data_IF_585413998628
#
_entry.id   IF_585413998628
#
_cell.length_a   1.000
_cell.length_b   1.000
_cell.length_c   1.000
_cell.angle_alpha   90.00
_cell.angle_beta   90.00
_cell.angle_gamma   90.00
#
_symmetry.space_group_name_H-M   'P 1'
#
loop_
_entity.id
_entity.type
_entity.pdbx_description
1 polymer ?
#
# COMPACT_ATOMS: atom_id res chain seq x y z
N UNK A 1 -7.96 -14.25 -3.54
CA UNK A 1 -6.85 -14.77 -3.44
C UNK A 1 -5.70 -13.39 -2.97
N UNK A 2 -4.26 -13.83 -2.39
CA UNK A 2 -3.40 -12.98 -2.22
C UNK A 2 -2.42 -13.09 -3.51
N UNK A 3 -1.88 -12.18 -4.31
CA UNK A 3 -1.00 -11.93 -5.10
C UNK A 3 0.35 -12.36 -4.79
N UNK A 4 1.30 -12.55 -5.51
CA UNK A 4 3.11 -12.53 -5.17
C UNK A 4 3.73 -10.90 -6.00
N UNK A 5 4.57 -10.61 -5.45
CA UNK A 5 4.89 -9.50 -6.04
C UNK A 5 5.07 -9.54 -7.10
N UNK A 6 5.67 -11.14 -7.99
CA UNK A 6 5.71 -10.90 -9.45
C UNK A 6 4.40 -10.63 -10.33
N UNK A 7 3.57 -11.12 -9.14
CA UNK A 7 2.24 -10.94 -9.73
C UNK A 7 1.65 -9.25 -10.27
N UNK A 8 1.97 -8.46 -8.93
CA UNK A 8 1.52 -7.23 -8.92
C UNK A 8 2.01 -6.45 -10.11
N UNK A 9 3.46 -6.74 -9.50
CA UNK A 9 4.29 -5.96 -10.79
C UNK A 9 3.67 -6.06 -12.14
N UNK A 10 3.48 -7.24 -12.51
CA UNK A 10 2.67 -7.87 -14.10
C UNK A 10 1.64 -6.84 -14.48
N UNK A 11 1.07 -6.63 -12.74
CA UNK A 11 -0.11 -6.03 -12.99
C UNK A 11 -0.16 -4.31 -13.01
N UNK A 12 0.99 -3.94 -12.98
CA UNK A 12 0.96 -2.50 -13.01
C UNK A 12 1.13 -1.96 -11.73
N UNK A 13 0.90 -2.78 -10.63
CA UNK A 13 0.79 -2.13 -8.98
C UNK A 13 1.82 -1.95 -8.36
N UNK A 14 2.99 -2.69 -8.78
CA UNK A 14 4.18 -2.35 -8.31
C UNK A 14 5.15 -2.25 -9.59
N UNK A 15 5.88 -0.83 -9.20
CA UNK A 15 6.81 -0.49 -10.00
C UNK A 15 8.27 -1.39 -10.52
N UNK A 16 8.90 -1.56 -9.42
CA UNK A 16 10.26 -2.05 -9.17
C UNK A 16 10.11 -3.18 -8.14
N UNK A 17 10.61 -4.27 -8.64
CA UNK A 17 10.92 -5.56 -8.02
C UNK A 17 12.55 -5.58 -7.61
N UNK A 18 12.61 -5.91 -6.41
CA UNK A 18 14.05 -6.36 -6.29
C UNK A 18 14.40 -7.90 -5.20
N UNK A 19 15.84 -8.66 -5.25
CA UNK A 19 15.62 -9.74 -3.83
C UNK A 19 15.89 -9.23 -2.62
N UNK A 20 15.26 -9.95 -1.93
CA UNK A 20 15.40 -9.62 -0.55
C UNK A 20 16.99 -9.19 -0.11
N UNK A 21 16.68 -7.94 0.96
CA UNK A 21 17.77 -7.27 1.20
C UNK A 21 17.55 -6.34 0.33
N UNK A 22 17.73 -6.04 -0.86
CA UNK A 22 17.87 -5.06 -1.89
C UNK A 22 17.42 -3.62 -1.90
N UNK A 23 16.15 -3.76 -1.40
CA UNK A 23 15.23 -2.27 -1.07
C UNK A 23 15.72 -1.41 -0.82
N UNK A 24 16.72 -1.00 0.13
CA UNK A 24 17.39 -0.12 0.08
C UNK A 24 18.32 0.54 -0.53
N UNK A 25 19.27 -0.09 -1.05
CA UNK A 25 19.82 0.14 -2.82
C UNK A 25 19.11 0.69 -3.61
N UNK A 26 18.15 -0.02 -4.11
CA UNK A 26 17.17 -0.07 -5.03
C UNK A 26 16.43 1.78 -4.75
N UNK A 27 16.03 2.01 -3.76
CA UNK A 27 15.21 3.47 -3.10
C UNK A 27 16.34 4.54 -3.43
N UNK A 28 18.09 3.89 -2.62
CA UNK A 28 18.86 4.98 -3.24
C UNK A 28 19.43 5.57 -4.71
N UNK A 29 19.03 4.40 -5.80
CA UNK A 29 19.43 4.98 -6.74
C UNK A 29 17.94 5.43 -7.41
N UNK A 30 16.74 5.06 -7.25
CA UNK A 30 15.70 5.72 -7.41
C UNK A 30 15.69 7.14 -6.76
N UNK A 31 16.53 7.73 -6.06
CA UNK A 31 16.50 9.15 -5.44
C UNK A 31 17.71 9.50 -6.30
N UNK A 32 18.64 8.51 -6.75
CA UNK A 32 20.22 9.50 -7.08
C UNK A 32 19.56 10.15 -8.44
N UNK A 33 18.38 8.73 -9.44
CA UNK A 33 18.06 9.02 -10.66
C UNK A 33 17.51 10.44 -10.73
N UNK A 34 16.34 10.27 -10.06
CA UNK A 34 15.48 11.10 -9.99
C UNK A 34 15.94 12.87 -9.44
N UNK A 35 17.00 12.79 -8.80
CA UNK A 35 18.07 14.14 -8.54
C UNK A 35 18.83 14.73 -9.70
N UNK A 36 18.63 14.11 -10.56
CA UNK A 36 19.52 14.59 -12.53
C UNK A 36 18.34 15.23 -12.95
N UNK A 37 16.76 15.05 -12.85
CA UNK A 37 16.05 15.71 -13.56
C UNK A 37 15.10 16.38 -12.48
N UNK A 38 15.11 17.03 -11.80
CA UNK A 38 14.01 17.56 -10.29
C UNK A 38 13.08 18.08 -11.20
N UNK A 39 13.22 19.02 -11.74
CA UNK A 39 11.77 19.74 -12.68
C UNK A 39 11.21 18.87 -13.64
N UNK A 40 11.56 17.93 -14.46
CA UNK A 40 10.76 16.95 -14.96
C UNK A 40 9.85 16.20 -14.00
N UNK A 41 10.73 16.11 -13.03
CA UNK A 41 9.69 14.77 -11.80
C UNK A 41 8.69 15.59 -11.53
N UNK A 42 8.80 16.90 -10.96
CA UNK A 42 7.87 17.37 -10.52
C UNK A 42 6.93 18.02 -11.14
N UNK A 43 7.02 18.56 -12.75
CA UNK A 43 6.15 18.61 -13.90
C UNK A 43 5.03 16.79 -14.03
N UNK A 44 5.95 16.11 -14.05
CA UNK A 44 5.05 14.91 -14.25
C UNK A 44 4.16 14.80 -13.22
N UNK A 45 4.54 15.00 -11.56
CA UNK A 45 3.64 14.60 -10.70
C UNK A 45 2.68 15.73 -10.64
N UNK A 46 2.89 16.73 -11.05
CA UNK A 46 1.93 18.13 -11.46
C UNK A 46 0.66 17.59 -12.30
N UNK A 47 1.13 17.03 -13.70
CA UNK A 47 0.65 16.78 -14.50
C UNK A 47 0.12 15.17 -14.25
N UNK A 48 0.19 14.59 -13.28
CA UNK A 48 -0.26 13.45 -12.63
C UNK A 48 -1.85 13.79 -11.88
N UNK A 49 -1.10 14.66 -11.43
CA UNK A 49 -2.34 15.06 -10.28
C UNK A 49 -3.73 15.60 -10.67
N UNK A 50 -3.09 16.40 -11.71
CA UNK A 50 -4.31 17.07 -12.86
C UNK A 50 -5.33 15.79 -13.77
N UNK A 51 -4.47 15.26 -14.48
CA UNK A 51 -5.16 14.49 -15.34
C UNK A 51 -6.06 13.32 -14.28
N UNK A 52 -5.34 12.83 -13.28
CA UNK A 52 -5.91 11.61 -12.42
C UNK A 52 -5.87 11.80 -10.96
N UNK A 53 -6.88 12.83 -10.68
CA UNK A 53 -6.65 13.39 -8.85
C UNK A 53 -7.88 12.51 -8.72
N UNK A 54 -7.21 12.06 -7.28
CA UNK A 54 -7.96 11.71 -6.10
C UNK A 54 -8.46 12.20 -5.16
N UNK A 55 -9.86 12.88 -5.06
CA UNK A 55 -10.15 13.89 -4.77
C UNK A 55 -10.54 13.70 -2.29
N UNK A 56 -10.00 14.72 -1.62
CA UNK A 56 -10.14 14.73 -0.58
C UNK A 56 -11.78 14.20 0.03
N UNK A 57 -13.18 14.64 -0.92
CA UNK A 57 -14.10 14.67 -0.80
C UNK A 57 -14.47 12.89 -1.02
N UNK A 58 -13.91 12.46 -1.98
CA UNK A 58 -14.47 11.34 -2.79
C UNK A 58 -13.79 10.38 -1.71
N UNK A 59 -12.33 10.63 -1.17
CA UNK A 59 -11.79 10.00 -0.30
C UNK A 59 -13.22 9.61 1.76
N UNK A 60 -13.02 11.05 1.63
CA UNK A 60 -14.14 10.91 2.77
C UNK A 60 -15.43 10.07 2.91
N UNK A 61 -16.04 11.04 2.01
CA UNK A 61 -17.35 9.56 1.17
C UNK A 61 -17.35 8.07 1.13
N UNK A 62 -15.93 7.72 0.85
CA UNK A 62 -15.93 6.38 0.82
C UNK A 62 -15.40 6.02 2.27
N UNK A 63 -14.67 6.22 2.79
CA UNK A 63 -14.57 6.27 3.95
C UNK A 63 -15.80 6.17 5.01
N UNK A 64 -16.80 7.04 4.71
CA UNK A 64 -18.13 7.31 5.50
C UNK A 64 -18.82 5.59 5.08
N UNK A 65 -18.69 4.92 4.30
CA UNK A 65 -19.65 4.14 3.73
C UNK A 65 -18.72 2.93 4.47
N UNK A 66 -17.26 2.96 4.37
CA UNK A 66 -16.64 1.88 5.14
C UNK A 66 -16.91 2.17 6.58
N UNK A 67 -17.04 3.08 7.17
CA UNK A 67 -17.50 3.26 9.01
C UNK A 67 -18.70 2.83 9.38
N UNK A 68 -19.92 2.78 8.18
CA UNK A 68 -20.92 2.74 8.80
C UNK A 68 -21.35 1.11 8.35
N UNK A 69 -20.66 0.85 7.14
CA UNK A 69 -20.27 -1.05 7.39
C UNK A 69 -20.24 -1.94 7.64
N UNK A 70 -18.82 -1.21 8.84
CA UNK A 70 -17.81 -1.85 9.82
C UNK A 70 -18.52 -2.06 11.15
N UNK A 71 -19.44 -1.21 11.47
CA UNK A 71 -20.30 -0.76 12.52
C UNK A 71 -21.52 -1.69 12.39
N UNK A 72 -22.05 -2.27 11.24
CA UNK A 72 -22.75 -2.91 10.87
C UNK A 72 -22.26 -4.63 11.12
N UNK A 73 -20.63 -4.73 11.07
CA UNK A 73 -20.68 -6.17 11.42
C UNK A 73 -21.12 -7.19 12.44
N UNK A 74 -21.60 -8.20 12.59
CA UNK A 74 -21.80 -9.29 13.11
C UNK A 74 -21.15 -9.55 14.32
N UNK A 75 -21.42 -10.43 15.34
CA UNK A 75 -20.66 -10.79 16.27
C UNK A 75 -19.77 -11.62 15.39
N UNK A 76 -19.70 -12.54 14.76
CA UNK A 76 -19.40 -13.61 13.73
C UNK A 76 -17.74 -12.97 13.29
N UNK A 77 -18.52 -11.82 12.55
CA UNK A 77 -17.35 -11.47 11.97
C UNK A 77 -16.16 -10.48 12.65
N UNK A 78 -16.25 -10.05 14.19
CA UNK A 78 -15.83 -9.88 15.29
C UNK A 78 -14.95 -10.55 16.10
N UNK A 79 -15.88 -11.87 16.25
CA UNK A 79 -14.92 -12.97 16.42
C UNK A 79 -13.89 -13.65 15.53
N UNK A 80 -13.97 -13.51 14.38
CA UNK A 80 -13.49 -13.63 13.21
C UNK A 80 -11.37 -12.80 13.23
N UNK A 81 -11.83 -11.33 13.27
CA UNK A 81 -11.33 -10.68 13.49
C UNK A 81 -9.96 -10.76 14.68
N UNK A 82 -10.99 -11.16 15.39
CA UNK A 82 -9.74 -11.32 17.13
C UNK A 82 -9.25 -12.60 17.07
N UNK A 83 -9.73 -13.34 15.89
CA UNK A 83 -8.54 -14.52 16.30
C UNK A 83 -7.80 -14.24 15.53
N UNK A 84 -7.97 -14.13 14.11
CA UNK A 84 -6.49 -13.20 13.09
C UNK A 84 -5.32 -12.27 13.91
N UNK A 85 -6.29 -11.07 14.93
CA UNK A 85 -5.10 -10.32 15.81
C UNK A 85 -4.34 -11.40 16.50
N UNK A 86 -4.86 -12.10 17.63
CA UNK A 86 -4.12 -13.08 17.94
C UNK A 86 -3.05 -14.47 17.68
N UNK A 87 -3.80 -14.41 16.07
CA UNK A 87 -2.70 -15.72 15.41
C UNK A 87 -1.47 -14.54 14.87
N UNK A 88 -1.65 -13.38 14.22
CA UNK A 88 -0.76 -12.56 14.08
C UNK A 88 0.48 -12.07 15.48
N UNK A 89 -0.21 -11.86 16.42
CA UNK A 89 0.81 -11.71 17.50
C UNK A 89 1.58 -12.91 17.73
N UNK A 90 0.96 -14.00 17.78
CA UNK A 90 1.95 -15.27 18.19
C UNK A 90 2.93 -15.45 17.11
N UNK A 91 2.14 -15.30 15.58
CA UNK A 91 3.63 -15.08 14.55
C UNK A 91 4.67 -13.69 14.79
N UNK A 92 4.04 -12.77 15.25
CA UNK A 92 5.55 -11.89 15.26
C UNK A 92 6.37 -11.91 16.18
N UNK A 93 5.70 -12.41 17.78
CA UNK A 93 6.35 -12.85 18.76
C UNK A 93 7.38 -14.00 18.17
N UNK A 94 7.57 -14.80 17.23
CA UNK A 94 8.11 -16.23 16.81
C UNK A 94 9.40 -15.61 15.49
N UNK A 95 8.57 -14.14 15.14
CA UNK A 95 9.81 -14.02 13.95
C UNK A 95 10.60 -12.90 14.77
N UNK A 96 10.81 -12.13 15.99
CA UNK A 96 11.55 -11.22 16.97
C UNK A 96 12.16 -12.35 17.45
N UNK A 97 12.10 -13.56 17.74
CA UNK A 97 12.64 -14.39 18.61
C UNK A 97 13.90 -15.23 17.76
#
# INVERSE_FOLDING_TARGET
QIYSSEEMHKMGIIDVLVPKGQGEAAVEEIIRKQQRSPHAHLALNAVRNIAQPVGYNELMGITEVWVDTALALGEKSIRTMERIVKAQERSSHSAAA
#
